data_IF_785547439798
#
_entry.id   IF_785547439798
#
_cell.length_a   1.000
_cell.length_b   1.000
_cell.length_c   1.000
_cell.angle_alpha   90.00
_cell.angle_beta   90.00
_cell.angle_gamma   90.00
#
_symmetry.space_group_name_H-M   'P 1'
#
loop_
_entity.id
_entity.type
_entity.pdbx_description
1 polymer ?
#
# COMPACT_ATOMS: atom_id res chain seq x y z
N UNK A 1 -4.82 0.74 18.03
CA UNK A 1 -5.35 2.12 17.46
C UNK A 1 -3.60 2.27 16.81
N UNK A 2 -2.28 1.80 17.45
CA UNK A 2 -1.09 2.66 17.64
C UNK A 2 -0.79 1.96 15.60
N UNK A 3 -1.06 0.71 15.19
CA UNK A 3 -1.01 -0.05 14.11
C UNK A 3 -2.12 0.81 13.03
N UNK A 4 -2.56 1.43 13.15
CA UNK A 4 -3.83 1.92 12.46
C UNK A 4 -3.09 3.05 11.97
N UNK A 5 -2.43 3.75 13.02
CA UNK A 5 -1.71 5.08 12.35
C UNK A 5 -0.49 5.01 11.87
N UNK A 6 0.40 3.81 12.49
CA UNK A 6 1.37 3.62 11.13
C UNK A 6 0.66 3.21 10.01
N UNK A 7 -0.09 2.14 9.92
CA UNK A 7 -0.49 1.93 8.54
C UNK A 7 -1.34 2.75 7.39
N UNK A 8 -1.78 3.73 8.02
CA UNK A 8 -2.19 4.84 7.67
C UNK A 8 -1.02 5.76 7.19
N UNK A 9 0.30 6.21 7.91
CA UNK A 9 1.19 7.06 7.06
C UNK A 9 2.33 6.47 6.45
N UNK A 10 2.14 5.05 6.37
CA UNK A 10 2.94 4.20 5.32
C UNK A 10 2.54 4.27 3.93
N UNK A 11 0.86 4.14 3.87
CA UNK A 11 -0.12 4.21 2.87
C UNK A 11 0.07 5.64 2.18
N UNK A 12 0.02 6.96 2.81
CA UNK A 12 0.59 8.50 2.95
C UNK A 12 1.27 8.60 1.98
N UNK A 13 2.40 8.19 2.63
CA UNK A 13 4.15 7.73 2.02
C UNK A 13 4.35 7.52 0.57
N UNK A 14 3.42 6.28 0.82
CA UNK A 14 3.88 5.63 -0.80
C UNK A 14 2.62 6.28 -1.77
N UNK A 15 1.32 6.75 -1.52
CA UNK A 15 0.85 7.71 -2.23
C UNK A 15 1.45 8.71 -2.49
N UNK A 16 2.39 9.80 -1.79
CA UNK A 16 2.64 11.06 -2.08
C UNK A 16 4.13 10.92 -2.88
N UNK A 17 4.94 9.51 -2.67
CA UNK A 17 5.90 9.13 -3.67
C UNK A 17 5.39 8.55 -4.62
N UNK A 18 4.48 8.08 -5.11
CA UNK A 18 3.77 7.61 -6.17
C UNK A 18 3.47 8.79 -7.39
N UNK A 19 2.34 9.29 -6.54
CA UNK A 19 2.42 10.79 -6.97
C UNK A 19 3.52 11.33 -7.73
N UNK A 20 4.84 11.72 -7.01
CA UNK A 20 5.45 12.50 -7.30
C UNK A 20 6.23 11.68 -8.89
N UNK A 21 6.57 10.35 -8.93
CA UNK A 21 7.15 9.07 -9.20
C UNK A 21 5.92 9.62 -11.02
N UNK A 22 4.91 9.69 -10.75
CA UNK A 22 4.03 9.79 -12.17
C UNK A 22 4.05 10.62 -12.51
N UNK A 23 4.21 11.91 -12.57
CA UNK A 23 5.19 13.60 -12.56
C UNK A 23 5.95 12.83 -13.60
N UNK A 24 6.76 12.17 -13.75
CA UNK A 24 7.91 11.79 -14.43
C UNK A 24 7.53 11.19 -16.21
N UNK A 25 8.29 11.52 -17.21
CA UNK A 25 7.37 10.78 -18.20
C UNK A 25 8.93 9.83 -18.54
N UNK A 26 9.65 9.63 -17.66
CA UNK A 26 10.97 8.96 -17.99
C UNK A 26 10.95 7.48 -16.96
N UNK A 27 9.83 6.82 -16.24
CA UNK A 27 9.33 6.07 -15.95
C UNK A 27 7.94 5.61 -15.87
N UNK A 28 7.71 4.28 -15.99
CA UNK A 28 6.31 4.39 -15.70
C UNK A 28 6.10 2.82 -14.56
N UNK A 29 5.06 3.23 -13.84
CA UNK A 29 4.70 1.56 -13.01
C UNK A 29 4.42 0.41 -13.67
N UNK A 30 5.11 -0.52 -12.68
CA UNK A 30 5.06 -2.32 -13.26
C UNK A 30 3.12 -2.74 -13.47
N UNK A 31 2.49 -2.73 -12.53
CA UNK A 31 1.19 -2.78 -12.75
C UNK A 31 0.36 -1.62 -11.65
N UNK A 32 -0.87 -1.50 -12.06
CA UNK A 32 -1.78 -0.53 -11.80
C UNK A 32 -2.26 -1.34 -10.04
N UNK A 33 -2.01 -0.20 -8.97
CA UNK A 33 -2.06 -0.59 -7.33
C UNK A 33 -3.26 0.45 -7.13
N UNK A 34 -4.10 0.42 -6.55
CA UNK A 34 -4.87 1.11 -5.90
C UNK A 34 -5.07 0.77 -4.13
N UNK A 35 -4.54 1.74 -3.26
CA UNK A 35 -4.58 1.65 -2.03
C UNK A 35 -5.51 3.01 -1.83
N UNK A 36 -6.29 3.58 -2.05
CA UNK A 36 -7.32 4.56 -1.85
C UNK A 36 -8.44 4.31 -1.14
N UNK A 37 -9.33 3.38 -1.39
CA UNK A 37 -9.94 2.98 -0.57
C UNK A 37 -9.60 2.41 0.68
N UNK A 38 -8.19 1.79 0.46
CA UNK A 38 -7.77 0.69 2.07
C UNK A 38 -7.52 2.32 2.56
N UNK A 39 -7.03 3.40 2.20
CA UNK A 39 -6.35 4.54 3.20
C UNK A 39 -7.65 5.21 3.79
N UNK A 40 -9.03 5.65 3.01
CA UNK A 40 -10.23 5.81 3.58
C UNK A 40 -10.55 4.84 4.82
N UNK A 41 -10.85 3.77 4.47
CA UNK A 41 -10.98 2.60 5.50
C UNK A 41 -10.00 2.59 7.14
N UNK A 42 -8.56 2.98 6.82
CA UNK A 42 -7.84 2.99 7.80
C UNK A 42 -8.13 4.69 8.22
N UNK A 43 -8.21 5.40 7.64
CA UNK A 43 -8.66 6.88 8.38
C UNK A 43 -10.01 7.08 9.33
N UNK A 44 -11.37 6.11 8.76
CA UNK A 44 -11.97 5.65 9.45
C UNK A 44 -11.72 5.15 10.52
N UNK A 45 -10.67 3.88 10.80
CA UNK A 45 -10.70 3.29 11.78
C UNK A 45 -9.98 4.19 12.93
N UNK A 46 -8.94 4.99 12.06
CA UNK A 46 -8.30 5.82 13.25
C UNK A 46 -8.67 7.12 13.89
N UNK A 47 -9.77 7.94 13.08
CA UNK A 47 -10.70 8.91 13.57
C UNK A 47 -12.09 8.96 13.66
N UNK A 48 -12.81 7.74 13.40
CA UNK A 48 -14.61 8.12 13.16
C UNK A 48 -15.19 6.92 14.36
N UNK A 49 -16.14 7.43 14.90
CA UNK A 49 -16.80 6.55 15.55
C UNK A 49 -17.22 5.60 15.06
N UNK A 50 -16.40 4.35 15.56
CA UNK A 50 -16.50 3.07 15.38
C UNK A 50 -18.46 2.43 15.49
N UNK A 51 -18.51 3.08 16.58
CA UNK A 51 -20.19 2.61 16.91
C UNK A 51 -21.13 2.96 16.37
N UNK A 52 -20.92 3.70 15.13
CA UNK A 52 -21.96 4.22 14.31
C UNK A 52 -21.99 3.35 12.59
N UNK A 53 -20.80 2.54 12.71
CA UNK A 53 -20.76 1.90 11.28
C UNK A 53 -21.85 1.21 11.28
N UNK A 54 -22.72 0.74 10.34
CA UNK A 54 -23.25 0.36 9.55
C UNK A 54 -22.59 -1.27 9.52
N UNK A 55 -23.36 -2.36 9.66
CA UNK A 55 -23.22 -3.46 9.09
C UNK A 55 -22.51 -3.90 7.66
N UNK A 56 -22.72 -3.50 6.79
CA UNK A 56 -22.29 -3.09 5.32
C UNK A 56 -21.05 -3.08 5.23
N UNK A 57 -20.97 -1.60 6.13
CA UNK A 57 -19.75 -1.15 5.94
C UNK A 57 -18.64 -1.73 6.79
N UNK A 58 -18.95 -2.54 8.02
CA UNK A 58 -17.85 -3.04 8.42
C UNK A 58 -17.60 -4.70 7.50
N UNK A 59 -18.71 -5.60 7.01
CA UNK A 59 -17.94 -6.54 6.32
C UNK A 59 -17.00 -5.70 4.84
N UNK A 60 -17.44 -4.78 4.58
CA UNK A 60 -16.34 -3.79 3.67
C UNK A 60 -14.82 -3.52 4.04
N UNK A 61 -14.85 -3.09 5.02
CA UNK A 61 -13.53 -3.08 6.07
C UNK A 61 -12.89 -3.94 6.21
N UNK A 62 -13.56 -5.04 6.81
CA UNK A 62 -13.10 -6.57 6.81
C UNK A 62 -12.58 -7.44 5.80
N UNK A 63 -13.02 -7.58 4.18
CA UNK A 63 -12.92 -7.64 3.04
C UNK A 63 -11.87 -7.09 2.68
N UNK A 64 -11.66 -5.66 3.06
CA UNK A 64 -10.35 -4.95 2.47
C UNK A 64 -9.08 -5.32 3.03
N UNK A 65 -9.18 -5.46 4.96
CA UNK A 65 -7.82 -5.86 5.22
C UNK A 65 -7.69 -7.12 4.65
N UNK A 66 -8.57 -8.33 4.79
CA UNK A 66 -8.16 -9.92 4.12
C UNK A 66 -7.75 -9.37 2.57
N UNK A 67 -8.07 -8.77 1.82
CA UNK A 67 -7.35 -8.74 0.43
C UNK A 67 -5.56 -8.21 0.56
N UNK A 68 -5.76 -7.32 1.66
CA UNK A 68 -4.08 -6.33 1.48
C UNK A 68 -3.21 -7.52 2.33
N UNK A 69 -3.97 -8.26 3.37
CA UNK A 69 -3.40 -9.42 4.27
C UNK A 69 -3.01 -10.84 3.32
N UNK A 70 -3.78 -10.87 2.40
CA UNK A 70 -3.71 -12.40 1.86
C UNK A 70 -2.45 -12.58 1.23
N UNK A 71 -1.66 -13.52 1.24
CA UNK A 71 -0.41 -13.83 0.55
C UNK A 71 -0.88 -14.63 -1.11
N UNK A 72 -0.77 -13.88 -2.15
CA UNK A 72 -1.59 -13.80 -3.24
C UNK A 72 -0.95 -14.69 -4.25
N UNK A 73 -0.26 -15.79 -3.88
CA UNK A 73 0.47 -17.21 -4.64
C UNK A 73 1.80 -15.96 -5.62
N UNK A 74 1.84 -16.52 -6.51
CA UNK A 74 2.35 -15.87 -7.53
C UNK A 74 2.98 -14.47 -7.95
N UNK A 75 2.10 -13.71 -7.36
CA UNK A 75 1.73 -12.50 -7.51
C UNK A 75 1.00 -11.64 -6.45
N UNK A 76 2.14 -10.62 -5.67
CA UNK A 76 1.51 -10.02 -4.79
C UNK A 76 1.32 -8.51 -4.94
N UNK A 77 0.26 -7.79 -5.43
CA UNK A 77 0.17 -6.97 -6.00
C UNK A 77 1.02 -5.61 -5.57
N UNK A 78 1.46 -5.89 -3.91
CA UNK A 78 2.46 -4.81 -3.33
C UNK A 78 3.58 -5.17 -3.37
N UNK A 79 4.10 -6.41 -3.02
CA UNK A 79 5.40 -7.00 -3.00
C UNK A 79 6.05 -7.21 -4.15
N UNK A 80 5.13 -7.35 -5.24
CA UNK A 80 5.78 -7.30 -6.47
C UNK A 80 5.58 -5.70 -7.55
N UNK A 81 5.46 -4.78 -6.61
CA UNK A 81 5.35 -3.60 -7.24
C UNK A 81 6.55 -2.49 -7.76
N UNK A 82 6.46 -2.52 -8.93
CA UNK A 82 8.39 -1.47 -8.93
C UNK A 82 7.73 -0.32 -9.96
N UNK A 83 8.60 0.79 -10.07
CA UNK A 83 8.90 1.17 -11.58
C UNK A 83 9.84 1.26 -12.57
N UNK A 84 9.74 0.87 -13.52
CA UNK A 84 10.70 0.77 -14.47
C UNK A 84 11.00 1.88 -15.23
N UNK A 85 12.47 2.46 -16.30
CA UNK A 85 12.18 3.15 -17.08
C UNK A 85 11.63 3.22 -18.04
N UNK A 86 11.27 3.94 -19.26
CA UNK A 86 10.42 4.15 -20.61
C UNK A 86 11.33 4.05 -21.82
N UNK A 87 12.50 4.50 -21.59
CA UNK A 87 13.79 4.26 -22.30
C UNK A 87 14.63 3.42 -22.00
N UNK A 88 14.65 2.49 -23.04
CA UNK A 88 15.13 1.34 -22.88
C UNK A 88 17.20 1.19 -23.41
N UNK A 89 17.65 2.21 -23.41
CA UNK A 89 18.92 2.36 -23.92
C UNK A 89 19.65 2.33 -23.07
N UNK A 90 19.88 0.47 -22.56
CA UNK A 90 20.64 1.08 -21.07
C UNK A 90 21.78 0.63 -20.90
N UNK A 91 22.68 1.88 -21.25
CA UNK A 91 23.43 2.80 -21.29
C UNK A 91 23.77 3.62 -20.52
N UNK A 92 22.67 4.06 -19.71
CA UNK A 92 22.86 5.21 -18.79
C UNK A 92 23.16 4.64 -17.29
N UNK A 93 24.30 4.42 -16.57
CA UNK A 93 24.47 3.81 -15.34
C UNK A 93 23.64 4.87 -14.45
N UNK A 94 23.56 6.11 -14.52
CA UNK A 94 23.17 6.26 -13.27
C UNK A 94 22.13 6.55 -13.11
N UNK A 95 21.27 6.92 -14.61
CA UNK A 95 19.56 6.84 -14.28
C UNK A 95 19.40 4.85 -14.05
N UNK A 96 19.95 3.77 -14.21
CA UNK A 96 19.53 2.61 -13.42
C UNK A 96 20.05 2.53 -12.19
N UNK A 97 21.17 3.37 -11.96
CA UNK A 97 20.96 3.57 -10.44
C UNK A 97 19.98 4.21 -9.20
N UNK A 98 19.35 5.11 -10.27
CA UNK A 98 18.24 5.96 -9.30
C UNK A 98 17.32 5.56 -9.51
N UNK A 99 16.66 4.84 -10.49
CA UNK A 99 15.40 3.76 -10.54
C UNK A 99 15.77 2.57 -9.51
N UNK A 100 16.87 2.28 -9.11
CA UNK A 100 17.31 1.17 -7.87
C UNK A 100 16.53 1.78 -6.87
N UNK A 101 17.42 2.76 -6.44
CA UNK A 101 16.94 3.58 -5.30
C UNK A 101 15.48 3.85 -5.25
N UNK A 102 14.70 4.51 -6.53
CA UNK A 102 13.22 4.67 -5.92
C UNK A 102 12.87 2.86 -6.03
N UNK A 103 13.10 2.26 -6.34
CA UNK A 103 12.37 0.96 -6.36
C UNK A 103 12.75 0.22 -4.85
N UNK A 104 13.87 0.39 -3.98
CA UNK A 104 14.29 0.42 -2.62
C UNK A 104 13.35 0.92 -1.88
N UNK A 105 12.99 2.25 -2.03
CA UNK A 105 11.88 3.32 -0.79
C UNK A 105 10.83 2.59 -1.40
N UNK A 106 10.21 2.39 -3.03
CA UNK A 106 8.99 1.64 -2.76
C UNK A 106 8.65 0.45 -2.29
N UNK A 107 9.68 -0.86 -2.35
CA UNK A 107 9.57 -1.78 -1.37
C UNK A 107 9.59 -1.56 -0.04
N UNK A 108 10.42 -1.05 0.25
CA UNK A 108 10.19 -0.98 1.78
C UNK A 108 9.09 -0.19 2.61
N UNK A 109 8.33 0.61 1.72
CA UNK A 109 6.97 1.14 1.80
C UNK A 109 5.78 -0.43 1.51
N UNK A 110 5.36 -0.90 0.87
CA UNK A 110 4.79 -1.74 0.14
C UNK A 110 4.82 -3.01 0.70
N UNK A 111 6.15 -3.52 1.36
CA UNK A 111 6.54 -4.46 2.63
C UNK A 111 5.93 -4.23 3.49
N UNK A 112 6.16 -2.46 4.47
CA UNK A 112 5.71 -2.11 5.56
C UNK A 112 4.10 -1.95 6.07
N UNK A 113 3.38 -1.77 4.68
CA UNK A 113 2.33 -1.64 4.18
C UNK A 113 1.39 -3.26 4.54
N UNK A 114 1.84 -3.81 3.58
CA UNK A 114 1.36 -5.88 3.67
C UNK A 114 1.95 -6.34 5.08
N UNK A 115 2.98 -5.79 5.80
CA UNK A 115 3.03 -6.34 7.36
C UNK A 115 2.34 -5.90 8.26
N UNK A 116 2.18 -4.44 7.93
CA UNK A 116 0.87 -3.94 8.90
C UNK A 116 -0.31 -4.92 8.49
N UNK A 117 -0.82 -4.56 6.94
CA UNK A 117 -2.07 -5.47 7.27
C UNK A 117 -2.52 -6.91 7.45
N UNK A 118 -1.28 -7.72 7.65
CA UNK A 118 -1.17 -8.83 8.21
C UNK A 118 -1.43 -9.04 9.64
N UNK A 119 -0.74 -8.16 10.33
CA UNK A 119 -0.72 -8.08 11.86
C UNK A 119 -2.11 -7.82 12.29
N UNK A 120 -2.60 -6.75 11.47
CA UNK A 120 -4.01 -6.31 12.00
C UNK A 120 -5.00 -7.34 11.76
N UNK A 121 -5.12 -8.04 10.81
CA UNK A 121 -6.16 -9.06 10.01
C UNK A 121 -5.96 -10.62 10.88
N UNK A 122 -4.48 -10.70 10.81
CA UNK A 122 -4.20 -11.86 11.94
C UNK A 122 -4.40 -12.25 13.32
N UNK A 123 -4.10 -10.75 13.65
CA UNK A 123 -4.43 -10.74 15.62
C UNK A 123 -5.21 -10.67 15.85
N UNK A 124 -6.49 -10.20 14.83
CA UNK A 124 -8.21 -10.12 14.74
C UNK A 124 -8.31 -8.86 15.23
N UNK A 125 -7.45 -7.63 14.90
CA UNK A 125 -7.26 -6.22 15.61
C UNK A 125 -8.41 -5.26 15.35
N UNK A 126 -9.43 -6.15 14.26
CA UNK A 126 -10.53 -5.40 13.69
C UNK A 126 -11.53 -4.85 15.19
N UNK A 127 -12.15 -3.73 15.32
CA UNK A 127 -12.73 -3.75 16.32
C UNK A 127 -13.52 -3.95 16.72
N UNK A 128 -14.66 -4.51 16.15
CA UNK A 128 -15.79 -5.07 16.70
C UNK A 128 -15.81 -6.72 15.90
N UNK A 129 -14.24 -7.33 15.75
CA UNK A 129 -14.67 -8.74 15.74
C UNK A 129 -13.91 -9.56 17.13
N UNK A 130 -13.87 -8.38 18.21
CA UNK A 130 -13.35 -8.55 19.55
C UNK A 130 -14.57 -8.11 20.37
#
# INVERSE_FOLDING_TARGET
MEKYVELKKAIEEFLELRKNLNNRKDIKESHSLSLISYLCIVNYLVYGKISRFREDVKKDIEEEFRKWSQNLGKFDPLLDYYFVSVTSDGKDSEKNEEIRQINIKVGELTHKIKKLSIEIYINDLIPWRN
#
